data_IF_541805395726
#
_entry.id   IF_541805395726
#
_cell.length_a   1.000
_cell.length_b   1.000
_cell.length_c   1.000
_cell.angle_alpha   90.00
_cell.angle_beta   90.00
_cell.angle_gamma   90.00
#
_symmetry.space_group_name_H-M   'P 1'
#
loop_
_entity.id
_entity.type
_entity.pdbx_description
1 polymer ?
#
# COMPACT_ATOMS: atom_id res chain seq x y z
N UNK A 1 10.63 -7.64 -3.24
CA UNK A 1 9.95 -9.33 -3.35
C UNK A 1 9.39 -8.90 -4.98
N UNK A 2 9.21 -10.16 -5.11
CA UNK A 2 8.26 -10.61 -6.44
C UNK A 2 6.87 -11.29 -5.21
N UNK A 3 5.64 -10.73 -5.86
CA UNK A 3 4.53 -11.27 -5.24
C UNK A 3 4.11 -12.06 -6.23
N UNK A 4 4.12 -13.24 -6.08
CA UNK A 4 2.95 -14.35 -7.06
C UNK A 4 1.48 -14.00 -6.80
N UNK A 5 0.68 -13.71 -7.80
CA UNK A 5 -0.24 -14.18 -8.00
C UNK A 5 -1.04 -14.72 -8.11
N UNK A 6 -1.41 -15.74 -7.84
CA UNK A 6 -2.53 -16.56 -8.38
C UNK A 6 -4.20 -16.26 -8.73
N UNK A 7 -4.07 -16.55 -10.08
CA UNK A 7 -5.43 -15.81 -10.83
C UNK A 7 -6.64 -16.34 -10.19
N UNK A 8 -6.95 -17.41 -9.75
CA UNK A 8 -7.90 -18.19 -9.21
C UNK A 8 -8.06 -18.34 -7.54
N UNK A 9 -9.13 -18.30 -7.70
CA UNK A 9 -9.99 -18.26 -5.88
C UNK A 9 -10.20 -19.31 -5.94
N UNK A 10 -9.20 -20.19 -4.57
CA UNK A 10 -10.13 -21.66 -4.63
C UNK A 10 -11.48 -21.57 -4.09
N UNK A 11 -12.30 -22.37 -5.14
CA UNK A 11 -13.65 -23.07 -4.58
C UNK A 11 -13.88 -24.22 -4.39
N UNK A 12 -14.59 -24.94 -3.38
CA UNK A 12 -14.93 -26.34 -3.67
C UNK A 12 -16.43 -26.50 -4.62
N UNK A 13 -15.97 -27.53 -5.34
CA UNK A 13 -16.55 -28.56 -6.58
C UNK A 13 -17.27 -29.83 -5.79
N UNK A 14 -18.56 -29.86 -6.29
CA UNK A 14 -18.91 -31.65 -6.10
C UNK A 14 -18.07 -32.28 -6.56
N UNK A 15 -17.60 -33.30 -6.17
CA UNK A 15 -16.12 -34.32 -6.92
C UNK A 15 -17.76 -35.38 -7.69
N UNK A 16 -17.21 -34.91 -8.87
CA UNK A 16 -17.81 -36.19 -9.85
C UNK A 16 -16.70 -36.32 -11.23
N UNK A 17 -15.93 -37.48 -11.09
CA UNK A 17 -15.56 -38.10 -11.79
C UNK A 17 -13.74 -37.82 -11.39
N UNK A 18 -12.84 -37.82 -11.90
CA UNK A 18 -11.32 -37.61 -11.55
C UNK A 18 -11.36 -36.28 -10.85
N UNK A 19 -10.24 -36.32 -9.93
CA UNK A 19 -10.01 -34.85 -9.60
C UNK A 19 -9.12 -34.12 -10.71
N UNK A 20 -10.20 -32.73 -11.40
CA UNK A 20 -9.46 -31.77 -12.15
C UNK A 20 -8.52 -30.95 -11.53
N UNK A 21 -7.28 -31.00 -11.98
CA UNK A 21 -5.74 -30.20 -11.53
C UNK A 21 -6.38 -29.07 -12.24
N UNK A 22 -6.60 -27.93 -11.79
CA UNK A 22 -5.64 -26.57 -12.22
C UNK A 22 -4.60 -26.36 -12.13
N UNK A 23 -4.04 -25.85 -13.48
CA UNK A 23 -2.45 -25.58 -13.12
C UNK A 23 -2.55 -24.25 -12.51
N UNK A 24 -2.33 -23.31 -11.44
CA UNK A 24 -2.23 -21.68 -10.87
C UNK A 24 -1.19 -21.22 -12.30
N UNK A 25 -1.87 -20.52 -12.91
CA UNK A 25 -0.98 -19.46 -13.47
C UNK A 25 -0.98 -18.31 -12.39
N UNK A 26 0.73 -18.19 -11.86
CA UNK A 26 1.60 -17.15 -11.65
C UNK A 26 1.69 -15.94 -12.08
N UNK A 27 0.71 -14.87 -11.79
CA UNK A 27 1.34 -13.31 -12.31
C UNK A 27 2.20 -12.55 -11.17
N UNK A 28 3.52 -12.14 -11.62
CA UNK A 28 4.35 -11.92 -11.25
C UNK A 28 4.40 -10.29 -10.92
N UNK A 29 3.85 -9.86 -9.65
CA UNK A 29 4.43 -8.31 -9.35
C UNK A 29 5.08 -7.71 -8.55
N UNK A 30 6.06 -7.61 -9.33
CA UNK A 30 7.02 -6.84 -8.18
C UNK A 30 7.18 -5.64 -7.74
N UNK A 31 7.54 -5.51 -6.26
CA UNK A 31 7.28 -3.83 -5.59
C UNK A 31 8.68 -3.82 -5.45
N UNK A 32 9.48 -2.75 -5.31
CA UNK A 32 11.27 -2.55 -5.07
C UNK A 32 10.79 -1.62 -4.00
N UNK A 33 11.69 -2.02 -3.06
CA UNK A 33 12.26 -1.07 -2.15
C UNK A 33 13.11 -0.01 -1.86
N UNK A 34 12.64 1.29 -1.91
CA UNK A 34 13.24 2.11 -2.05
C UNK A 34 14.12 2.85 -0.54
N UNK A 35 14.79 3.11 -0.15
CA UNK A 35 15.79 3.88 1.21
C UNK A 35 15.07 5.31 0.97
N UNK A 36 14.82 5.72 2.60
CA UNK A 36 14.42 6.78 3.06
C UNK A 36 15.09 7.11 4.36
N UNK A 37 15.71 8.19 4.49
CA UNK A 37 17.00 8.62 5.60
C UNK A 37 16.28 10.62 5.48
N UNK A 38 16.70 10.78 7.16
CA UNK A 38 16.10 12.00 7.70
C UNK A 38 17.88 11.87 8.34
N UNK A 39 18.61 12.98 8.47
CA UNK A 39 19.59 13.06 9.01
C UNK A 39 19.81 14.72 9.68
N UNK A 40 20.39 15.17 10.96
CA UNK A 40 20.49 16.24 11.66
C UNK A 40 21.78 16.22 12.04
N UNK A 41 22.10 17.48 11.78
CA UNK A 41 23.47 18.22 12.11
C UNK A 41 23.78 19.05 13.27
N UNK A 42 24.54 18.43 14.37
CA UNK A 42 24.06 19.83 15.57
C UNK A 42 25.81 19.81 15.81
N UNK A 43 26.27 21.22 15.88
CA UNK A 43 27.39 21.38 16.88
C UNK A 43 27.41 20.38 18.09
N UNK A 44 29.11 20.19 18.56
CA UNK A 44 29.04 19.54 19.86
C UNK A 44 28.70 20.62 21.08
N UNK A 45 29.18 22.22 20.64
CA UNK A 45 29.11 22.64 21.56
C UNK A 45 27.78 23.41 21.96
N UNK A 46 26.89 23.18 21.07
CA UNK A 46 25.31 24.08 20.85
C UNK A 46 24.65 22.65 21.85
N UNK A 47 24.68 21.55 21.92
CA UNK A 47 24.05 20.44 22.76
C UNK A 47 24.55 20.49 24.04
N UNK A 48 26.35 20.95 24.45
CA UNK A 48 26.63 21.08 25.69
C UNK A 48 26.29 22.31 26.01
N UNK A 49 26.45 23.36 26.01
CA UNK A 49 25.21 24.59 26.07
C UNK A 49 23.74 24.66 26.00
N UNK A 50 23.11 23.34 25.90
CA UNK A 50 21.30 23.75 25.47
C UNK A 50 21.07 23.42 26.87
N UNK A 51 20.93 24.37 27.59
CA UNK A 51 20.05 24.83 28.71
C UNK A 51 18.53 25.09 28.56
N UNK A 52 18.07 25.21 27.32
CA UNK A 52 17.13 25.11 26.98
C UNK A 52 16.11 23.63 26.63
N UNK A 53 16.87 22.37 26.40
CA UNK A 53 16.30 21.25 26.10
C UNK A 53 15.63 21.51 24.71
N UNK A 54 16.01 22.41 23.70
CA UNK A 54 15.85 22.70 22.30
C UNK A 54 15.79 21.52 21.25
N UNK A 55 17.16 21.30 21.20
CA UNK A 55 17.45 20.00 20.81
C UNK A 55 16.29 18.73 20.97
N UNK A 56 16.38 18.28 22.30
CA UNK A 56 15.34 17.16 22.73
C UNK A 56 14.39 17.61 22.53
N UNK A 57 13.33 18.51 21.78
CA UNK A 57 12.21 18.58 21.34
C UNK A 57 12.78 18.52 19.76
N UNK A 58 13.37 18.44 19.28
CA UNK A 58 13.76 18.36 17.58
C UNK A 58 14.50 16.43 17.24
N UNK A 59 14.62 16.54 18.32
CA UNK A 59 14.77 14.70 18.03
C UNK A 59 13.40 14.43 18.49
N UNK A 60 12.21 14.11 19.07
CA UNK A 60 11.43 14.12 19.39
C UNK A 60 10.17 14.08 18.14
N UNK A 61 10.31 15.49 17.36
CA UNK A 61 9.60 15.71 16.30
C UNK A 61 10.29 15.17 15.20
N UNK A 62 11.09 14.49 15.15
CA UNK A 62 11.82 13.40 13.87
C UNK A 62 11.52 11.82 14.24
N UNK A 63 11.29 11.66 15.69
CA UNK A 63 10.61 10.39 15.61
C UNK A 63 9.43 10.61 15.20
N UNK A 64 8.24 11.07 15.85
CA UNK A 64 7.33 11.14 15.18
C UNK A 64 6.90 11.89 13.60
N UNK A 65 7.90 12.09 13.13
CA UNK A 65 7.80 12.14 11.64
C UNK A 65 8.05 10.81 11.20
N UNK A 66 9.07 9.95 11.51
CA UNK A 66 9.24 8.74 11.36
C UNK A 66 8.15 7.95 11.37
N UNK A 67 7.26 7.78 13.06
CA UNK A 67 5.97 7.09 13.18
C UNK A 67 4.93 7.68 11.75
N UNK A 68 4.63 8.80 11.45
CA UNK A 68 3.69 8.96 10.09
C UNK A 68 4.09 9.18 9.18
N UNK A 69 5.42 8.45 8.79
CA UNK A 69 6.16 8.35 7.57
C UNK A 69 4.93 7.08 6.56
N UNK A 70 5.15 6.18 7.52
CA UNK A 70 4.05 4.77 6.50
C UNK A 70 2.78 5.54 5.99
N UNK A 71 2.11 6.52 6.29
CA UNK A 71 0.97 6.93 6.39
C UNK A 71 1.28 7.90 5.14
N UNK A 72 2.47 8.65 4.61
CA UNK A 72 2.60 9.79 3.93
C UNK A 72 3.32 8.64 2.62
N UNK A 73 3.03 7.78 2.96
CA UNK A 73 3.59 6.48 1.65
C UNK A 73 1.73 6.15 1.13
N UNK A 74 1.31 5.26 1.81
CA UNK A 74 0.23 4.21 1.69
C UNK A 74 -0.95 5.65 1.25
N UNK A 75 -1.40 7.32 1.75
CA UNK A 75 -2.31 7.70 1.12
C UNK A 75 -2.24 7.79 0.02
N UNK A 76 -1.11 8.46 -0.50
CA UNK A 76 -1.09 9.13 -1.77
C UNK A 76 -1.21 8.09 -2.52
N UNK A 77 -0.56 6.96 -2.42
CA UNK A 77 -0.56 5.42 -3.44
C UNK A 77 -1.66 5.33 -3.40
N UNK A 78 -2.86 5.28 -2.67
CA UNK A 78 -4.10 4.92 -2.82
C UNK A 78 -5.04 5.91 -3.59
N UNK A 79 -4.37 7.54 -3.34
CA UNK A 79 -5.10 8.15 -4.61
C UNK A 79 -4.51 7.51 -5.69
N UNK A 80 -3.30 7.94 -5.54
CA UNK A 80 -2.69 7.37 -6.97
C UNK A 80 -3.32 6.19 -8.02
N UNK A 81 -3.76 5.20 -7.24
CA UNK A 81 -4.59 4.20 -7.66
C UNK A 81 -5.41 3.97 -9.13
N UNK A 82 -5.84 5.42 -9.45
CA UNK A 82 -6.15 5.80 -10.35
C UNK A 82 -5.69 6.06 -11.78
N UNK A 83 -4.60 6.11 -11.96
CA UNK A 83 -3.08 5.97 -12.26
C UNK A 83 -2.07 4.91 -12.60
N UNK A 84 -1.90 4.54 -11.55
CA UNK A 84 -1.15 3.79 -11.10
C UNK A 84 -1.79 2.04 -11.23
N UNK A 85 -0.75 1.39 -12.79
CA UNK A 85 -1.07 -0.10 -12.72
C UNK A 85 -0.85 -0.96 -11.55
N UNK A 86 -1.98 -2.10 -11.80
CA UNK A 86 -1.51 -3.03 -10.58
C UNK A 86 -1.39 -4.71 -11.62
N UNK A 87 -1.61 -5.64 -10.56
CA UNK A 87 -0.90 -6.96 -11.04
C UNK A 87 -1.48 -7.56 -12.98
N UNK A 88 -2.84 -6.68 -13.09
CA UNK A 88 -3.12 -7.26 -14.17
C UNK A 88 -3.05 -6.35 -15.70
N UNK A 89 -2.18 -5.02 -15.02
CA UNK A 89 -1.67 -4.65 -16.46
C UNK A 89 -2.53 -3.16 -16.23
N UNK A 90 -3.90 -3.28 -15.86
CA UNK A 90 -4.40 -2.34 -15.77
C UNK A 90 -4.27 -1.38 -14.54
N UNK A 91 -5.02 0.39 -14.23
CA UNK A 91 -5.02 0.84 -12.92
C UNK A 91 -5.50 0.19 -12.21
N UNK A 92 -5.47 0.42 -10.48
CA UNK A 92 -5.72 0.09 -9.65
C UNK A 92 -7.13 0.07 -9.62
N UNK A 93 -7.50 1.48 -9.78
CA UNK A 93 -9.28 1.30 -9.73
C UNK A 93 -9.24 2.01 -11.65
N UNK A 94 -10.44 1.06 -12.17
CA UNK A 94 -10.03 1.08 -13.35
C UNK A 94 -11.89 0.24 -13.52
N UNK A 95 -12.17 1.08 -15.08
CA UNK A 95 -13.40 0.86 -15.14
C UNK A 95 -13.75 -0.77 -16.20
N UNK A 96 -12.37 -1.19 -16.30
CA UNK A 96 -12.29 -2.18 -17.42
C UNK A 96 -11.20 -3.13 -16.90
N UNK A 97 -11.48 -3.53 -15.56
CA UNK A 97 -10.45 -4.66 -15.31
C UNK A 97 -10.91 -6.09 -16.09
N UNK A 98 -10.05 -7.03 -16.75
CA UNK A 98 -10.89 -8.47 -17.21
C UNK A 98 -10.66 -9.33 -16.25
N UNK A 99 -11.93 -10.15 -16.57
CA UNK A 99 -12.61 -11.16 -15.46
C UNK A 99 -12.36 -12.17 -16.73
N UNK A 100 -11.97 -13.61 -16.17
CA UNK A 100 -12.57 -14.53 -16.97
C UNK A 100 -11.36 -15.31 -17.62
N UNK A 101 -11.54 -16.52 -18.12
CA UNK A 101 -10.20 -17.14 -19.07
C UNK A 101 -10.11 -17.00 -20.14
N UNK A 102 -9.16 -16.28 -21.20
CA UNK A 102 -8.96 -16.17 -22.03
C UNK A 102 -8.82 -17.59 -23.31
N UNK A 103 -8.85 -18.31 -22.48
CA UNK A 103 -8.69 -19.72 -23.20
C UNK A 103 -10.13 -20.50 -23.76
N UNK A 104 -11.03 -19.84 -22.55
CA UNK A 104 -12.30 -20.54 -22.84
C UNK A 104 -12.66 -19.52 -23.96
N UNK A 105 -12.50 -17.84 -24.15
CA UNK A 105 -13.44 -16.48 -25.10
C UNK A 105 -13.89 -16.16 -24.06
N UNK A 106 -14.43 -16.56 -22.92
CA UNK A 106 -15.52 -15.93 -21.84
C UNK A 106 -14.93 -14.33 -20.91
N UNK A 107 -14.14 -13.59 -21.74
CA UNK A 107 -13.59 -12.36 -21.05
C UNK A 107 -14.74 -11.33 -21.01
N UNK A 108 -14.82 -10.70 -19.80
CA UNK A 108 -15.76 -9.60 -19.53
C UNK A 108 -14.86 -8.28 -18.77
N UNK A 109 -15.75 -7.44 -18.53
CA UNK A 109 -14.82 -6.48 -18.19
C UNK A 109 -15.56 -5.89 -16.99
N UNK A 110 -15.20 -5.64 -15.46
CA UNK A 110 -15.42 -5.47 -14.51
C UNK A 110 -14.67 -4.07 -14.01
N UNK A 111 -15.45 -3.09 -13.72
CA UNK A 111 -15.42 -1.90 -13.08
C UNK A 111 -15.18 -2.12 -11.62
N UNK A 112 -14.33 -1.10 -10.98
CA UNK A 112 -14.07 -1.18 -9.32
C UNK A 112 -13.88 0.77 -9.06
N UNK A 113 -14.08 0.93 -10.05
CA UNK A 113 -14.53 2.76 -9.54
C UNK A 113 -15.92 3.49 -10.00
N UNK A 114 -16.44 4.12 -9.52
CA UNK A 114 -16.70 5.19 -9.74
C UNK A 114 -16.25 6.60 -10.91
N UNK A 115 -16.73 7.34 -11.80
CA UNK A 115 -16.17 8.43 -12.33
C UNK A 115 -16.76 9.47 -11.56
N UNK A 116 -16.00 10.99 -11.56
CA UNK A 116 -16.16 12.43 -10.85
C UNK A 116 -15.63 13.22 -11.03
N UNK A 117 -15.59 14.31 -10.51
CA UNK A 117 -14.57 15.21 -10.02
C UNK A 117 -14.20 15.70 -8.88
N UNK A 118 -15.00 14.99 -7.82
CA UNK A 118 -15.49 15.23 -6.68
C UNK A 118 -14.23 14.57 -6.14
N UNK A 119 -13.56 14.90 -4.33
CA UNK A 119 -12.77 14.54 -3.52
C UNK A 119 -12.65 12.80 -3.86
N UNK A 120 -12.00 12.08 -3.92
CA UNK A 120 -12.02 10.65 -3.82
C UNK A 120 -12.03 9.76 -2.81
N UNK A 121 -12.81 8.74 -2.42
CA UNK A 121 -13.21 7.93 -1.42
C UNK A 121 -13.12 6.47 -1.81
N UNK A 122 -12.95 5.92 -1.12
CA UNK A 122 -12.73 4.66 -1.24
C UNK A 122 -13.07 3.40 -0.02
N UNK A 123 -13.97 2.36 -0.80
CA UNK A 123 -13.94 1.31 0.04
C UNK A 123 -13.25 0.29 -0.11
N UNK A 124 -12.72 -0.55 1.17
CA UNK A 124 -11.56 -1.49 1.30
C UNK A 124 -12.47 -2.78 1.85
N UNK A 125 -12.13 -3.16 1.47
CA UNK A 125 -12.12 -4.88 2.38
C UNK A 125 -10.74 -5.60 2.90
N UNK A 126 -10.65 -5.22 4.60
CA UNK A 126 -9.57 -4.99 5.16
C UNK A 126 -9.52 -6.64 5.53
N UNK A 127 -10.24 -7.74 5.74
CA UNK A 127 -10.59 -9.13 6.54
C UNK A 127 -9.95 -10.22 5.95
N UNK A 128 -9.64 -9.62 4.28
CA UNK A 128 -8.67 -10.52 3.84
C UNK A 128 -7.47 -10.70 4.30
N UNK A 129 -6.82 -12.45 4.24
CA UNK A 129 -5.20 -12.22 4.68
C UNK A 129 -4.25 -11.53 3.87
N UNK A 130 -4.49 -10.79 2.41
CA UNK A 130 -3.91 -9.83 1.91
C UNK A 130 -4.09 -8.29 2.12
N UNK A 131 -4.03 -7.19 2.23
CA UNK A 131 -5.23 -6.12 2.18
C UNK A 131 -4.91 -5.62 0.56
N UNK A 132 -5.91 -4.74 0.49
CA UNK A 132 -5.75 -4.21 -0.70
C UNK A 132 -4.84 -3.20 -1.35
N UNK A 133 -4.01 -2.89 -0.18
CA UNK A 133 -2.92 -2.01 -0.49
C UNK A 133 -1.63 -2.65 0.25
N UNK A 134 -0.60 -2.91 0.33
CA UNK A 134 0.66 -3.30 0.27
C UNK A 134 1.46 -2.40 0.96
N UNK A 135 1.60 -2.51 2.67
CA UNK A 135 2.76 -2.00 3.01
C UNK A 135 4.16 -2.58 2.89
N UNK A 136 5.09 -2.51 2.01
CA UNK A 136 6.37 -3.62 2.40
C UNK A 136 7.14 -2.67 3.08
N UNK A 137 7.36 -3.40 4.16
CA UNK A 137 8.84 -2.91 5.25
C UNK A 137 9.73 -3.47 4.88
N UNK A 138 10.62 -2.83 4.43
CA UNK A 138 12.06 -4.26 4.87
C UNK A 138 13.40 -4.01 5.69
N UNK A 139 13.13 -2.83 5.84
CA UNK A 139 13.81 -1.83 7.37
C UNK A 139 12.98 -0.99 8.32
N UNK A 140 12.22 -1.23 8.92
CA UNK A 140 12.29 -0.31 10.20
C UNK A 140 12.96 1.00 10.30
N UNK A 141 12.27 2.12 10.46
CA UNK A 141 12.67 3.29 11.07
C UNK A 141 13.91 3.21 12.36
N UNK A 142 14.91 3.23 12.03
CA UNK A 142 15.82 2.81 12.85
C UNK A 142 17.23 4.15 13.39
N UNK A 143 16.90 4.53 14.49
CA UNK A 143 17.56 5.85 14.96
C UNK A 143 19.16 5.76 15.27
N UNK A 144 20.11 6.14 14.42
CA UNK A 144 21.52 6.35 14.83
C UNK A 144 22.07 7.82 15.41
N UNK A 145 23.10 7.31 16.04
CA UNK A 145 23.61 8.82 16.95
C UNK A 145 25.01 8.45 16.25
N UNK A 146 25.66 9.37 15.37
CA UNK A 146 27.39 9.20 15.43
C UNK A 146 27.74 11.05 16.27
N UNK A 147 28.68 10.26 17.49
CA UNK A 147 28.77 11.35 18.50
C UNK A 147 30.38 11.17 19.07
N UNK A 148 31.15 9.96 19.06
CA UNK A 148 32.47 9.46 19.36
C UNK A 148 33.12 10.34 18.49
N UNK A 149 33.67 11.41 18.39
CA UNK A 149 35.38 11.72 17.64
C UNK A 149 36.11 10.75 17.69
N UNK A 150 36.12 9.40 18.15
CA UNK A 150 36.74 8.11 17.20
C UNK A 150 36.29 7.26 16.57
N UNK A 151 35.16 7.62 15.96
CA UNK A 151 34.58 7.00 15.57
C UNK A 151 33.91 7.60 14.27
N UNK A 152 34.15 8.75 14.03
CA UNK A 152 33.41 9.45 13.45
C UNK A 152 34.26 11.14 12.99
N UNK A 153 34.75 11.24 11.76
CA UNK A 153 35.47 12.08 11.19
C UNK A 153 34.93 13.29 11.14
N UNK A 154 33.89 13.33 11.33
CA UNK A 154 32.40 14.76 11.36
C UNK A 154 33.03 15.39 12.73
N UNK A 155 32.82 14.35 13.71
CA UNK A 155 32.90 14.98 15.24
C UNK A 155 33.73 15.15 15.33
N UNK A 156 35.16 14.43 14.94
CA UNK A 156 36.68 14.56 15.11
C UNK A 156 37.28 16.19 14.68
N UNK A 157 36.91 16.99 13.23
CA UNK A 157 37.60 17.40 12.44
C UNK A 157 36.20 18.78 12.35
N UNK A 158 35.01 18.42 12.89
CA UNK A 158 34.03 19.56 12.52
C UNK A 158 33.76 20.07 13.99
N UNK A 159 33.89 19.41 15.04
CA UNK A 159 32.78 19.42 16.34
C UNK A 159 31.50 18.91 16.25
N UNK A 160 30.67 18.30 15.15
CA UNK A 160 29.31 18.33 14.53
C UNK A 160 29.06 16.57 14.83
N UNK A 161 28.11 16.18 15.77
CA UNK A 161 27.16 15.36 16.08
C UNK A 161 26.22 15.13 14.87
N UNK A 162 25.85 13.75 14.31
CA UNK A 162 25.11 13.17 13.66
C UNK A 162 24.05 12.77 14.36
N UNK A 163 22.81 12.70 14.33
CA UNK A 163 21.85 12.05 14.41
C UNK A 163 20.77 11.49 13.65
N UNK A 164 20.74 10.62 12.97
CA UNK A 164 20.04 9.88 11.53
C UNK A 164 19.07 8.63 11.79
N UNK A 165 18.35 9.33 10.88
CA UNK A 165 16.70 7.81 10.96
C UNK A 165 17.01 7.31 9.45
N UNK A 166 17.32 5.99 9.40
CA UNK A 166 17.08 5.17 8.16
C UNK A 166 16.04 4.00 7.94
N UNK A 167 15.98 3.77 6.95
CA UNK A 167 14.38 2.87 6.53
C UNK A 167 14.49 2.67 5.46
N UNK A 168 13.72 1.45 5.20
CA UNK A 168 13.58 0.77 3.51
C UNK A 168 11.91 0.28 3.06
N UNK A 169 11.41 0.89 2.86
CA UNK A 169 9.60 0.95 2.40
C UNK A 169 9.70 0.38 0.84
N UNK A 170 7.98 0.20 0.73
CA UNK A 170 7.67 0.69 -0.67
C UNK A 170 6.32 0.25 -0.25
N UNK A 171 4.86 0.93 -0.73
CA UNK A 171 3.72 0.96 -1.07
C UNK A 171 3.60 0.11 -2.50
N UNK A 172 2.30 -0.72 -2.65
CA UNK A 172 2.17 -1.44 -3.86
C UNK A 172 0.64 -2.05 -3.56
N UNK A 173 0.13 -2.54 -4.34
CA UNK A 173 -1.22 -2.91 -4.66
C UNK A 173 -1.67 -4.68 -4.62
N UNK A 174 -2.53 -5.04 -4.09
CA UNK A 174 -2.83 -6.29 -4.34
C UNK A 174 -3.56 -6.78 -5.23
N UNK A 175 -5.13 -7.22 -4.82
CA UNK A 175 -6.35 -7.73 -5.65
C UNK A 175 -7.04 -6.62 -5.43
N UNK A 176 -7.10 -5.92 -7.08
CA UNK A 176 -8.22 -4.43 -7.39
C UNK A 176 -9.59 -5.13 -7.13
N UNK A 177 -10.14 -6.02 -6.41
CA UNK A 177 -11.41 -6.53 -6.34
C UNK A 177 -11.65 -6.39 -4.36
N UNK A 178 -10.52 -6.05 -3.94
CA UNK A 178 -10.66 -5.48 -2.30
C UNK A 178 -10.84 -4.14 -2.45
N UNK A 179 -10.80 -3.57 -3.25
CA UNK A 179 -10.95 -2.22 -3.48
C UNK A 179 -11.92 -1.08 -4.31
N UNK A 180 -12.65 -0.57 -4.18
CA UNK A 180 -13.18 0.10 -4.86
C UNK A 180 -12.98 2.15 -5.09
N UNK A 181 -12.49 2.42 -5.56
CA UNK A 181 -12.40 3.91 -5.81
C UNK A 181 -13.63 4.76 -6.45
N UNK A 182 -13.90 5.65 -6.05
CA UNK A 182 -15.11 6.71 -6.46
C UNK A 182 -14.52 8.29 -6.25
N UNK A 183 -14.71 8.82 -7.70
CA UNK A 183 -14.49 10.62 -7.72
C UNK A 183 -15.72 10.79 -7.59
N UNK A 184 -17.14 9.99 -7.70
CA UNK A 184 -18.21 10.69 -7.66
C UNK A 184 -18.39 11.27 -5.97
N UNK A 185 -19.72 12.37 -6.04
CA UNK A 185 -19.89 12.54 -4.84
C UNK A 185 -20.53 12.02 -3.95
N UNK A 186 -19.94 11.72 -2.58
CA UNK A 186 -20.13 10.95 -1.25
C UNK A 186 -21.57 10.98 -0.93
N UNK A 187 -22.39 10.30 -2.02
CA UNK A 187 -24.27 10.38 -1.19
C UNK A 187 -24.47 8.84 -0.90
N UNK A 188 -25.41 8.66 -0.22
CA UNK A 188 -25.97 7.43 -0.38
C UNK A 188 -26.04 6.41 -1.50
N UNK A 189 -27.05 7.16 -2.25
CA UNK A 189 -26.73 5.67 -4.10
C UNK A 189 -25.28 5.77 -4.25
N UNK A 190 -24.47 6.62 -3.86
CA UNK A 190 -23.38 6.31 -4.94
C UNK A 190 -22.36 5.35 -3.87
N UNK A 191 -22.75 5.20 -2.79
CA UNK A 191 -22.18 4.66 -1.75
C UNK A 191 -22.77 3.35 -1.80
N UNK A 192 -24.27 3.46 -1.99
CA UNK A 192 -24.96 1.80 -2.36
C UNK A 192 -24.85 1.31 -3.24
N UNK A 193 -24.52 1.79 -4.45
CA UNK A 193 -24.22 1.23 -5.95
C UNK A 193 -22.53 0.86 -5.44
N UNK A 194 -21.39 1.67 -5.18
CA UNK A 194 -20.03 0.74 -5.13
C UNK A 194 -20.39 -0.39 -3.88
N UNK A 195 -20.94 -0.09 -2.79
CA UNK A 195 -20.59 -1.23 -1.67
C UNK A 195 -21.66 -2.16 -2.72
N UNK A 196 -22.81 -2.26 -3.74
CA UNK A 196 -23.39 -3.33 -4.20
C UNK A 196 -22.07 -3.99 -5.53
N UNK A 197 -21.61 -3.25 -5.87
CA UNK A 197 -20.60 -3.76 -7.00
C UNK A 197 -19.39 -4.17 -6.50
N UNK A 198 -18.82 -4.12 -5.43
CA UNK A 198 -17.93 -4.56 -4.82
C UNK A 198 -18.16 -5.94 -4.04
N UNK A 199 -19.28 -6.11 -3.39
CA UNK A 199 -20.28 -7.23 -3.18
C UNK A 199 -20.72 -8.18 -4.00
N UNK A 200 -20.67 -7.78 -5.18
CA UNK A 200 -21.27 -8.35 -6.36
C UNK A 200 -20.11 -9.33 -7.17
N UNK A 201 -19.08 -8.48 -7.08
CA UNK A 201 -17.79 -9.65 -7.56
C UNK A 201 -18.09 -10.65 -7.64
N UNK A 202 -18.17 -11.50 -8.59
CA UNK A 202 -17.30 -12.63 -9.16
C UNK A 202 -16.38 -13.03 -9.59
N UNK A 203 -15.96 -14.38 -9.57
CA UNK A 203 -14.19 -15.03 -9.78
C UNK A 203 -14.57 -15.39 -11.29
N UNK A 204 -13.67 -15.91 -12.00
CA UNK A 204 -13.48 -16.27 -13.52
C UNK A 204 -14.19 -17.41 -13.65
N UNK A 205 -15.46 -18.04 -12.92
CA UNK A 205 -16.12 -19.02 -13.07
C UNK A 205 -17.77 -18.82 -12.93
N UNK A 206 -18.12 -17.26 -12.72
CA UNK A 206 -19.14 -16.72 -11.80
C UNK A 206 -19.62 -17.26 -10.21
N UNK A 207 -18.44 -17.56 -9.16
CA UNK A 207 -18.98 -17.58 -8.14
C UNK A 207 -18.34 -16.58 -7.70
N UNK A 208 -19.53 -16.73 -6.55
CA UNK A 208 -19.07 -14.85 -5.41
C UNK A 208 -17.93 -14.81 -4.80
N UNK A 209 -17.04 -13.82 -4.74
CA UNK A 209 -15.99 -13.51 -4.15
C UNK A 209 -16.20 -13.22 -2.70
N UNK A 210 -17.16 -13.50 -2.40
CA UNK A 210 -17.71 -12.95 -0.93
C UNK A 210 -17.11 -12.19 0.12
N UNK A 211 -16.28 -10.49 -1.18
CA UNK A 211 -15.69 -9.26 0.11
C UNK A 211 -16.46 -8.95 0.19
N UNK A 212 -16.46 -8.20 1.48
CA UNK A 212 -17.53 -7.53 2.61
C UNK A 212 -16.33 -5.93 2.49
N UNK A 213 -16.67 -5.14 1.97
CA UNK A 213 -16.13 -3.47 2.63
C UNK A 213 -16.05 -3.46 3.94
N UNK A 214 -14.91 -3.06 4.62
CA UNK A 214 -14.48 -2.93 6.14
C UNK A 214 -14.19 -1.46 6.26
N UNK A 215 -13.94 -0.87 5.46
CA UNK A 215 -13.57 0.41 5.90
C UNK A 215 -13.52 1.35 4.80
N UNK A 216 -14.62 2.79 5.17
CA UNK A 216 -14.58 3.68 4.21
C UNK A 216 -13.79 4.63 4.14
N UNK A 217 -12.87 5.11 3.51
CA UNK A 217 -11.78 6.20 3.44
C UNK A 217 -12.36 7.50 2.90
N UNK A 218 -11.96 8.62 3.36
CA UNK A 218 -12.62 9.57 3.24
C UNK A 218 -11.61 10.96 3.34
N UNK A 219 -11.49 11.66 2.10
CA UNK A 219 -10.60 12.94 1.86
C UNK A 219 -10.95 13.94 2.74
#
# INVERSE_FOLDING_TARGET
NEYGWLGDWPSLKPWIGDRQIKLLEAHSYSLKNEPFESTIGVKATDIEDDNLGVYAGRFKAQGRAAARWPDELVWPALGAGFDAACYDGQSFFDADHPVGDPAEGDVKTVSNMQAGASAPWFLLDTSQALMPVILQMRKKPDFKEMTDPKASERAFMKNQYLYGIDARANVGYSFWQLAFGSKADLSEDNFKDAYQSMTGLENDRGGKLAIKPTLLVVG
#
